data_IF_791905393406
#
_entry.id   IF_791905393406
#
_cell.length_a   1.000
_cell.length_b   1.000
_cell.length_c   1.000
_cell.angle_alpha   90.00
_cell.angle_beta   90.00
_cell.angle_gamma   90.00
#
_symmetry.space_group_name_H-M   'P 1'
#
loop_
_entity.id
_entity.type
_entity.pdbx_description
1 polymer ?
#
# COMPACT_ATOMS: atom_id res chain seq x y z
N UNK A 1 -31.04 8.83 -10.54
CA UNK A 1 -30.50 9.91 -8.55
C UNK A 1 -29.86 11.12 -9.36
N UNK A 2 -30.38 12.15 -9.08
CA UNK A 2 -29.29 13.39 -9.16
C UNK A 2 -28.07 13.42 -8.11
N UNK A 3 -26.97 13.93 -8.63
CA UNK A 3 -25.87 14.20 -7.59
C UNK A 3 -25.89 14.63 -6.60
N UNK A 4 -26.92 15.46 -5.84
CA UNK A 4 -27.58 15.96 -4.58
C UNK A 4 -28.34 15.13 -3.71
N UNK A 5 -29.30 14.15 -4.70
CA UNK A 5 -29.62 13.07 -4.02
C UNK A 5 -29.05 11.90 -3.44
N UNK A 6 -27.61 12.11 -4.31
CA UNK A 6 -26.47 10.83 -4.02
C UNK A 6 -25.52 11.16 -2.51
N UNK A 7 -25.39 12.79 -2.70
CA UNK A 7 -24.43 13.28 -1.88
C UNK A 7 -25.63 13.30 -0.48
N UNK A 8 -26.56 13.50 -0.24
CA UNK A 8 -28.07 13.85 0.43
C UNK A 8 -27.73 12.31 1.16
N UNK A 9 -27.90 10.99 0.36
CA UNK A 9 -28.21 9.59 0.80
C UNK A 9 -26.93 8.87 1.64
N UNK A 10 -25.87 9.54 1.08
CA UNK A 10 -24.46 9.36 2.33
C UNK A 10 -24.40 9.99 3.28
N UNK A 11 -25.02 11.91 2.79
CA UNK A 11 -24.89 12.08 4.40
C UNK A 11 -25.68 11.86 5.73
N UNK A 12 -27.09 10.98 5.15
CA UNK A 12 -27.89 10.69 5.89
C UNK A 12 -27.49 9.14 7.04
N UNK A 13 -26.66 8.36 5.63
CA UNK A 13 -26.28 7.11 5.84
C UNK A 13 -25.09 6.93 7.13
N UNK A 14 -24.08 8.65 7.42
CA UNK A 14 -22.86 8.87 8.20
C UNK A 14 -23.13 7.95 9.43
N UNK A 15 -24.03 7.91 10.08
CA UNK A 15 -24.39 7.74 11.47
C UNK A 15 -24.20 6.17 11.55
N UNK A 16 -24.27 5.50 10.30
CA UNK A 16 -24.51 4.07 10.10
C UNK A 16 -23.46 3.20 9.66
N UNK A 17 -22.65 4.29 8.94
CA UNK A 17 -21.36 4.38 8.17
C UNK A 17 -20.49 4.01 9.76
N UNK A 18 -20.44 5.39 10.51
CA UNK A 18 -19.02 5.25 11.30
C UNK A 18 -19.64 4.33 12.28
N UNK A 19 -20.60 3.34 12.81
CA UNK A 19 -21.17 2.72 14.02
C UNK A 19 -20.54 1.10 12.92
N UNK A 20 -20.63 0.76 11.49
CA UNK A 20 -20.27 -0.52 10.89
C UNK A 20 -18.95 -0.31 10.75
N UNK A 21 -18.24 0.97 10.27
CA UNK A 21 -16.74 1.20 10.82
C UNK A 21 -16.06 0.69 12.33
N UNK A 22 -17.12 0.74 13.47
CA UNK A 22 -16.61 1.02 14.75
C UNK A 22 -16.85 -0.62 14.93
N UNK A 23 -17.72 -1.36 14.46
CA UNK A 23 -17.80 -2.31 14.37
C UNK A 23 -16.62 -3.55 13.99
N UNK A 24 -16.37 -2.97 12.75
CA UNK A 24 -15.17 -3.90 11.87
C UNK A 24 -14.01 -3.58 12.72
N UNK A 25 -13.54 -2.09 12.80
CA UNK A 25 -12.24 -1.83 13.69
C UNK A 25 -12.24 -2.72 14.98
N UNK A 26 -13.11 -2.86 15.59
CA UNK A 26 -13.12 -3.80 16.92
C UNK A 26 -13.35 -4.98 16.87
N UNK A 27 -12.57 -5.72 15.88
CA UNK A 27 -12.79 -7.08 15.70
C UNK A 27 -11.29 -6.94 15.27
N UNK A 28 -10.05 -7.51 15.92
CA UNK A 28 -8.57 -7.81 15.66
C UNK A 28 -8.40 -8.98 14.67
N UNK A 29 -8.59 -8.39 13.66
CA UNK A 29 -8.46 -9.59 12.59
C UNK A 29 -7.01 -9.61 11.65
N UNK A 30 -5.89 -9.91 12.99
CA UNK A 30 -4.16 -10.04 12.43
C UNK A 30 -4.50 -11.21 11.82
N UNK A 31 -3.82 -10.90 10.88
CA UNK A 31 -3.97 -12.18 9.50
C UNK A 31 -2.21 -13.26 9.45
N UNK A 32 -1.46 -12.80 11.05
CA UNK A 32 -0.08 -12.96 11.01
C UNK A 32 -0.45 -14.34 11.29
N UNK A 33 1.40 -15.04 11.42
CA UNK A 33 1.29 -16.47 11.61
C UNK A 33 1.50 -15.93 13.39
N UNK A 34 0.78 -17.16 14.16
CA UNK A 34 1.41 -16.70 15.54
C UNK A 34 0.20 -15.88 16.14
N UNK A 35 -0.85 -15.59 15.68
CA UNK A 35 -2.49 -14.98 16.04
C UNK A 35 -3.71 -15.85 15.46
N UNK A 36 -4.52 -15.52 16.45
CA UNK A 36 -6.06 -16.58 16.37
C UNK A 36 -6.62 -16.11 14.90
N UNK A 37 -6.91 -17.29 14.14
CA UNK A 37 -7.61 -17.09 12.89
C UNK A 37 -9.18 -16.80 13.43
N UNK A 38 -9.61 -16.93 14.38
CA UNK A 38 -11.11 -16.60 14.54
C UNK A 38 -11.88 -15.26 14.33
N UNK A 39 -10.89 -14.11 15.11
CA UNK A 39 -11.62 -12.40 14.51
C UNK A 39 -11.08 -12.52 13.33
N UNK A 40 -10.03 -12.97 11.78
CA UNK A 40 -9.89 -12.80 10.67
C UNK A 40 -11.90 -13.56 10.39
N UNK A 41 -11.78 -14.74 10.46
CA UNK A 41 -13.21 -15.51 9.74
C UNK A 41 -14.25 -14.52 10.48
N UNK A 42 -14.66 -13.97 11.75
CA UNK A 42 -15.68 -12.93 11.90
C UNK A 42 -15.70 -11.64 11.59
N UNK A 43 -14.83 -11.06 10.82
CA UNK A 43 -14.60 -9.95 9.83
C UNK A 43 -15.10 -10.12 8.91
N UNK A 44 -14.52 -11.22 8.42
CA UNK A 44 -15.27 -11.88 6.83
C UNK A 44 -16.36 -11.88 6.97
N UNK A 45 -17.03 -12.55 7.89
CA UNK A 45 -18.90 -12.90 8.35
C UNK A 45 -19.27 -11.57 8.37
N UNK A 46 -18.52 -10.47 8.78
CA UNK A 46 -18.99 -9.60 9.12
C UNK A 46 -19.48 -7.74 7.83
N UNK A 47 -18.11 -8.72 7.06
CA UNK A 47 -18.29 -7.78 5.82
C UNK A 47 -19.52 -8.84 4.90
N UNK A 48 -19.31 -10.01 5.02
CA UNK A 48 -20.78 -10.66 4.03
C UNK A 48 -21.56 -9.98 4.34
N UNK A 49 -22.23 -9.75 5.72
CA UNK A 49 -23.48 -9.12 6.64
C UNK A 49 -23.32 -7.59 5.23
N UNK A 50 -22.87 -7.12 5.84
CA UNK A 50 -22.87 -5.71 5.51
C UNK A 50 -22.86 -5.13 3.99
N UNK A 51 -22.05 -6.35 3.31
CA UNK A 51 -22.22 -5.94 1.47
C UNK A 51 -23.97 -6.77 1.31
N UNK A 52 -24.61 -7.51 2.00
CA UNK A 52 -25.73 -7.68 1.73
C UNK A 52 -26.85 -6.59 2.00
N UNK A 53 -26.53 -6.48 3.13
CA UNK A 53 -27.63 -5.09 3.98
C UNK A 53 -27.54 -3.83 2.77
N UNK A 54 -26.14 -3.51 2.02
CA UNK A 54 -25.81 -2.47 0.95
C UNK A 54 -26.72 -2.65 -0.35
N UNK A 55 -27.47 -4.02 -0.38
CA UNK A 55 -28.31 -4.41 -1.33
C UNK A 55 -27.84 -5.61 -2.35
N UNK A 56 -26.88 -6.10 -2.23
CA UNK A 56 -25.82 -6.80 -3.30
C UNK A 56 -26.62 -8.01 -3.38
N UNK A 57 -27.10 -8.87 -4.21
CA UNK A 57 -28.30 -9.83 -3.99
C UNK A 57 -27.21 -11.22 -4.07
N UNK A 58 -25.65 -11.11 -4.61
CA UNK A 58 -25.24 -12.43 -4.28
C UNK A 58 -24.22 -11.95 -3.56
N UNK A 59 -24.12 -12.74 -2.25
CA UNK A 59 -22.70 -12.47 -1.79
C UNK A 59 -22.57 -13.72 -0.96
N UNK A 60 -21.03 -14.10 -1.49
CA UNK A 60 -20.44 -14.96 -0.78
C UNK A 60 -19.08 -14.90 -0.19
N UNK A 61 -18.41 -15.69 0.52
CA UNK A 61 -17.37 -16.07 1.33
C UNK A 61 -16.66 -16.96 0.26
N UNK A 62 -15.45 -16.93 -0.50
CA UNK A 62 -14.83 -17.57 -1.36
C UNK A 62 -13.55 -18.00 -0.99
N UNK A 63 -13.01 -19.27 -0.51
CA UNK A 63 -11.92 -19.52 0.03
C UNK A 63 -10.98 -19.35 -0.76
N UNK A 64 -9.53 -19.07 -0.74
CA UNK A 64 -8.44 -18.68 -1.02
C UNK A 64 -7.30 -19.59 -0.81
N UNK A 65 -6.60 -20.45 -1.48
CA UNK A 65 -5.87 -21.46 -0.88
C UNK A 65 -4.81 -21.08 -0.56
N UNK A 66 -4.44 -21.64 1.31
CA UNK A 66 -3.33 -21.23 1.62
C UNK A 66 -3.37 -20.06 2.60
N UNK A 67 -4.58 -18.96 2.40
CA UNK A 67 -5.06 -18.08 3.28
C UNK A 67 -6.63 -17.56 3.80
N UNK A 68 -6.46 -16.51 4.13
CA UNK A 68 -7.94 -16.52 4.71
C UNK A 68 -9.00 -16.20 3.34
N UNK A 69 -10.40 -16.32 3.86
CA UNK A 69 -11.46 -16.46 2.87
C UNK A 69 -11.89 -14.98 2.43
N UNK A 70 -11.58 -14.51 0.87
CA UNK A 70 -12.27 -13.36 0.27
C UNK A 70 -13.53 -13.29 0.41
N UNK A 71 -13.96 -12.35 0.80
CA UNK A 71 -15.55 -11.73 0.66
C UNK A 71 -16.11 -11.48 -0.82
N UNK A 72 -16.87 -11.87 -1.46
CA UNK A 72 -16.84 -11.77 -3.10
C UNK A 72 -18.80 -11.44 -3.72
N UNK A 73 -19.14 -10.34 -3.72
CA UNK A 73 -20.07 -9.69 -4.09
C UNK A 73 -20.33 -9.52 -6.15
N UNK A 74 -21.68 -9.72 -6.33
CA UNK A 74 -21.56 -9.10 -6.89
C UNK A 74 -23.18 -8.46 -7.72
N UNK A 75 -23.40 -7.64 -8.62
CA UNK A 75 -24.99 -7.51 -8.88
C UNK A 75 -24.68 -7.22 -10.43
N UNK A 76 -26.22 -7.22 -11.03
CA UNK A 76 -26.08 -7.32 -13.10
C UNK A 76 -25.26 -6.22 -13.47
N UNK A 77 -24.94 -5.72 -14.39
CA UNK A 77 -24.75 -4.26 -15.05
C UNK A 77 -26.26 -4.31 -15.38
N UNK A 78 -27.06 -3.08 -15.42
CA UNK A 78 -27.92 -2.79 -16.07
C UNK A 78 -27.50 -2.70 -17.77
N UNK A 79 -28.71 -3.19 -18.73
CA UNK A 79 -28.20 -2.99 -20.14
C UNK A 79 -27.68 -2.05 -20.46
N UNK A 80 -25.99 -2.32 -21.05
CA UNK A 80 -25.50 -1.22 -21.62
C UNK A 80 -24.43 -0.60 -21.05
N UNK A 81 -24.68 -0.98 -19.77
CA UNK A 81 -23.82 0.21 -18.51
C UNK A 81 -22.47 -0.69 -18.55
N UNK A 82 -21.49 -0.02 -18.02
CA UNK A 82 -19.78 -1.09 -17.85
C UNK A 82 -20.27 -1.94 -16.63
N UNK A 83 -19.39 -2.15 -16.04
CA UNK A 83 -19.58 -2.99 -14.80
C UNK A 83 -18.10 -2.55 -13.97
N UNK A 84 -18.20 -2.13 -13.15
CA UNK A 84 -16.72 -2.18 -11.67
C UNK A 84 -16.39 -3.16 -11.22
N UNK A 85 -15.69 -2.80 -10.50
CA UNK A 85 -14.98 -4.03 -9.53
C UNK A 85 -14.19 -3.41 -8.18
N UNK A 86 -14.79 -3.14 -7.42
CA UNK A 86 -14.30 -2.72 -6.01
C UNK A 86 -13.51 -3.13 -4.88
N UNK A 87 -12.49 -2.99 -4.68
CA UNK A 87 -11.44 -3.77 -4.12
C UNK A 87 -10.72 -2.72 -2.55
N UNK A 88 -10.55 -3.97 -1.15
CA UNK A 88 -10.29 -3.59 -0.09
C UNK A 88 -9.92 -4.87 0.81
N UNK A 89 -9.41 -4.99 1.58
CA UNK A 89 -9.18 -5.76 2.46
C UNK A 89 -9.77 -5.46 3.94
N UNK A 90 -9.72 -6.92 4.70
CA UNK A 90 -10.55 -6.48 5.83
C UNK A 90 -9.28 -7.23 6.83
N UNK A 91 -8.07 -7.95 6.81
CA UNK A 91 -7.26 -7.89 7.78
C UNK A 91 -6.40 -6.81 8.05
N UNK A 92 -5.73 -7.10 9.07
CA UNK A 92 -4.81 -5.75 9.77
C UNK A 92 -3.34 -5.90 10.23
N UNK A 93 -2.83 -5.08 9.93
CA UNK A 93 -1.25 -4.89 10.56
C UNK A 93 -1.21 -5.71 12.66
N UNK A 94 -0.49 -6.61 13.09
CA UNK A 94 -0.07 -6.00 14.42
C UNK A 94 -0.12 -4.95 14.80
N UNK A 95 -1.06 -4.80 16.43
CA UNK A 95 -1.28 -3.72 16.99
C UNK A 95 0.59 -3.09 17.18
N UNK A 96 1.43 -4.16 17.59
CA UNK A 96 2.58 -3.39 18.18
C UNK A 96 2.60 -3.51 19.66
N UNK A 97 3.72 -2.34 20.16
CA UNK A 97 3.81 -1.98 21.78
C UNK A 97 2.78 -1.37 22.36
N UNK A 98 1.43 -1.97 22.98
CA UNK A 98 0.25 -1.79 23.26
C UNK A 98 0.55 -0.09 24.18
N UNK A 99 1.42 0.18 24.94
CA UNK A 99 2.40 1.23 25.60
C UNK A 99 2.43 2.33 25.15
N UNK A 100 2.43 2.37 23.65
CA UNK A 100 2.78 3.25 22.68
C UNK A 100 1.32 3.94 21.90
N UNK A 101 0.40 3.31 22.43
CA UNK A 101 -1.22 3.54 22.08
C UNK A 101 -1.96 4.68 22.92
N UNK A 102 -2.48 5.75 22.68
CA UNK A 102 -3.29 6.68 23.23
C UNK A 102 -4.81 6.30 23.92
N UNK A 103 -5.31 4.61 22.56
CA UNK A 103 -6.80 4.53 22.87
C UNK A 103 -6.41 2.97 22.52
N UNK A 104 -7.32 2.08 23.46
CA UNK A 104 -6.80 0.62 22.80
C UNK A 104 -7.01 -0.09 21.19
N UNK A 105 -5.97 -0.35 20.72
CA UNK A 105 -6.09 -0.23 18.98
C UNK A 105 -7.56 -1.07 18.44
N UNK A 106 -7.88 -1.87 19.61
CA UNK A 106 -9.34 -2.62 18.94
C UNK A 106 -10.77 -2.23 19.74
N UNK A 107 -10.28 -1.32 20.94
CA UNK A 107 -11.79 -0.45 20.88
C UNK A 107 -11.42 1.36 20.64
N UNK A 108 -12.50 1.18 19.25
CA UNK A 108 -12.32 2.38 18.20
C UNK A 108 -13.16 3.56 19.04
N UNK A 109 -12.26 4.43 19.22
CA UNK A 109 -12.32 5.95 19.73
C UNK A 109 -12.49 6.86 18.93
N UNK A 110 -13.65 7.70 19.09
CA UNK A 110 -13.95 8.97 18.32
C UNK A 110 -13.67 10.65 19.09
N UNK A 111 -12.55 10.78 18.40
CA UNK A 111 -12.25 12.19 19.11
C UNK A 111 -12.42 13.35 18.55
N UNK A 112 -12.95 14.37 18.06
CA UNK A 112 -13.28 15.37 17.15
C UNK A 112 -13.02 15.33 15.83
N UNK A 113 -14.37 14.54 15.77
CA UNK A 113 -14.42 13.55 14.10
C UNK A 113 -13.09 12.78 13.66
N UNK A 114 -12.54 12.48 14.44
CA UNK A 114 -11.06 11.52 14.10
C UNK A 114 -11.43 9.95 14.99
N UNK A 115 -11.57 9.05 14.07
CA UNK A 115 -11.64 7.58 14.44
C UNK A 115 -9.99 6.75 14.87
N UNK A 116 -9.96 6.54 15.70
CA UNK A 116 -8.45 5.77 16.16
C UNK A 116 -8.32 4.61 16.64
N UNK A 117 -7.79 3.57 15.89
CA UNK A 117 -7.74 2.13 15.62
C UNK A 117 -7.66 1.45 14.88
N UNK A 118 -7.08 0.44 15.09
CA UNK A 118 -5.87 -0.63 14.24
C UNK A 118 -7.46 -0.93 12.67
N UNK A 119 -6.62 -0.44 12.03
CA UNK A 119 -7.13 -1.16 10.68
C UNK A 119 -8.58 0.38 10.60
N UNK A 120 -8.60 1.34 11.19
CA UNK A 120 -9.89 2.38 11.19
C UNK A 120 -9.28 2.98 9.86
N UNK A 121 -8.14 3.28 9.14
CA UNK A 121 -7.53 3.29 7.59
C UNK A 121 -6.98 2.57 7.03
N UNK A 122 -6.07 1.77 7.32
CA UNK A 122 -5.89 0.26 6.22
C UNK A 122 -6.45 -1.12 6.98
N UNK A 123 -7.15 -1.25 6.12
CA UNK A 123 -7.99 -1.01 5.21
C UNK A 123 -9.78 -1.09 5.36
N UNK A 124 -10.04 -1.12 6.67
CA UNK A 124 -11.47 -1.37 6.75
C UNK A 124 -11.86 0.14 6.45
N UNK A 125 -11.78 1.31 6.24
CA UNK A 125 -12.29 2.33 5.89
C UNK A 125 -12.81 1.85 4.00
N UNK A 126 -12.09 1.53 3.50
CA UNK A 126 -11.98 0.99 2.14
C UNK A 126 -12.85 0.36 1.82
N UNK A 127 -13.08 -1.18 2.96
CA UNK A 127 -14.21 -2.15 3.29
C UNK A 127 -15.91 -0.96 3.25
N UNK A 128 -15.56 0.00 3.90
CA UNK A 128 -16.80 0.91 4.64
C UNK A 128 -16.99 1.84 3.28
N UNK A 129 -16.23 2.39 2.68
CA UNK A 129 -16.34 2.87 1.63
C UNK A 129 -17.16 1.92 0.39
N UNK A 130 -16.66 1.21 0.25
CA UNK A 130 -17.69 0.66 -1.17
C UNK A 130 -19.12 0.21 -0.43
N UNK A 131 -19.35 -0.56 1.00
CA UNK A 131 -20.34 -0.86 1.79
C UNK A 131 -21.18 0.44 1.89
N UNK A 132 -20.79 1.62 1.99
CA UNK A 132 -22.04 3.04 2.24
C UNK A 132 -22.33 3.72 0.55
N UNK A 133 -21.51 3.59 -0.29
CA UNK A 133 -21.42 3.96 -1.24
C UNK A 133 -22.37 3.10 -2.33
N UNK A 134 -22.38 2.35 -2.01
CA UNK A 134 -23.81 1.35 -2.80
C UNK A 134 -24.81 1.45 -1.81
N UNK A 135 -24.93 1.42 -0.35
CA UNK A 135 -26.22 2.10 -0.01
C UNK A 135 -26.88 3.03 -0.30
N UNK A 136 -26.13 3.98 -0.69
CA UNK A 136 -27.13 5.10 -1.48
C UNK A 136 -28.03 4.72 -2.27
N UNK A 137 -27.64 3.64 -3.34
CA UNK A 137 -28.10 3.30 -4.63
C UNK A 137 -29.59 2.59 -3.95
N UNK A 138 -30.02 2.19 -2.68
CA UNK A 138 -30.70 0.81 -2.28
C UNK A 138 -31.23 0.29 -3.16
N UNK A 139 -30.07 -0.85 -3.60
CA UNK A 139 -30.25 -1.71 -4.23
C UNK A 139 -30.38 -1.72 -6.49
N UNK A 140 -30.37 -0.29 -6.06
CA UNK A 140 -30.63 -0.35 -7.92
C UNK A 140 -28.86 0.69 -8.43
N UNK A 141 -28.16 -0.31 -8.37
CA UNK A 141 -27.04 0.03 -9.32
C UNK A 141 -27.23 1.22 -10.59
N UNK A 142 -26.58 1.87 -10.84
CA UNK A 142 -26.20 2.33 -12.45
C UNK A 142 -25.13 1.72 -12.80
N UNK A 143 -24.28 0.94 -12.62
CA UNK A 143 -23.45 -0.21 -13.06
C UNK A 143 -23.49 -1.46 -12.37
N UNK A 144 -22.90 -2.63 -13.48
CA UNK A 144 -22.39 -3.84 -12.98
C UNK A 144 -21.68 -3.80 -11.90
N UNK A 145 -22.02 -4.05 -10.67
CA UNK A 145 -21.14 -4.24 -9.41
C UNK A 145 -20.83 -5.46 -9.43
N UNK A 146 -19.46 -5.71 -8.69
CA UNK A 146 -18.26 -6.85 -8.33
C UNK A 146 -17.32 -6.38 -6.82
N UNK A 147 -17.34 -6.67 -6.13
CA UNK A 147 -16.92 -6.64 -4.70
C UNK A 147 -16.01 -8.05 -4.54
N UNK A 148 -14.68 -7.21 -4.25
CA UNK A 148 -13.64 -8.65 -3.29
C UNK A 148 -12.87 -8.12 -2.64
N UNK A 149 -13.43 -8.28 -1.10
CA UNK A 149 -12.66 -7.91 0.24
C UNK A 149 -11.81 -9.06 0.43
N UNK A 150 -10.25 -8.70 0.45
CA UNK A 150 -9.16 -9.73 0.41
C UNK A 150 -9.64 -9.84 2.04
N UNK A 151 -8.64 -10.70 2.95
CA UNK A 151 -8.46 -11.20 4.35
C UNK A 151 -7.05 -11.28 4.33
N UNK A 152 -5.93 -11.08 3.80
CA UNK A 152 -4.68 -11.56 4.07
C UNK A 152 -3.79 -10.58 3.21
N UNK A 153 -4.19 -9.61 2.98
CA UNK A 153 -3.03 -8.27 2.35
C UNK A 153 -1.83 -7.73 3.05
N UNK A 154 -2.03 -7.97 4.28
CA UNK A 154 -1.25 -7.24 5.29
C UNK A 154 0.18 -8.57 5.20
N UNK A 155 -0.16 -9.73 5.09
CA UNK A 155 1.12 -11.08 5.28
C UNK A 155 0.82 -11.91 4.09
N UNK A 156 2.03 -11.42 3.23
CA UNK A 156 2.03 -12.78 2.40
C UNK A 156 0.89 -12.68 0.98
N UNK A 157 0.86 -11.43 0.56
CA UNK A 157 -0.30 -11.12 0.12
C UNK A 157 -0.22 -11.99 -1.87
N UNK A 158 0.62 -12.94 -2.19
CA UNK A 158 0.49 -13.09 -3.31
C UNK A 158 -0.58 -14.25 -3.72
N UNK A 159 -1.24 -14.37 -2.48
CA UNK A 159 -2.27 -15.97 -2.68
C UNK A 159 -3.64 -15.19 -3.53
N UNK A 160 -4.09 -13.78 -3.40
CA UNK A 160 -4.71 -13.53 -3.89
C UNK A 160 -4.43 -13.45 -5.20
N UNK A 161 -3.22 -12.85 -5.67
CA UNK A 161 -2.89 -13.05 -7.38
C UNK A 161 -2.71 -14.23 -7.98
N UNK A 162 -2.42 -15.46 -7.60
CA UNK A 162 -2.76 -16.51 -7.80
C UNK A 162 -4.11 -16.97 -8.08
N UNK A 163 -4.93 -16.34 -7.14
CA UNK A 163 -6.47 -17.02 -7.32
C UNK A 163 -7.27 -15.83 -8.51
N UNK A 164 -6.37 -14.54 -8.73
CA UNK A 164 -6.84 -13.60 -10.20
C UNK A 164 -6.19 -14.89 -11.45
N UNK A 165 -5.28 -15.01 -11.72
CA UNK A 165 -4.91 -15.96 -12.44
C UNK A 165 -5.93 -16.97 -12.93
N UNK A 166 -6.13 -17.37 -11.97
CA UNK A 166 -6.86 -18.66 -11.61
C UNK A 166 -8.74 -18.56 -12.44
N UNK A 167 -8.96 -17.44 -11.70
CA UNK A 167 -10.32 -17.18 -12.58
C UNK A 167 -10.75 -15.64 -12.95
N UNK A 168 -10.09 -15.57 -14.24
CA UNK A 168 -10.39 -13.83 -14.87
C UNK A 168 -12.04 -13.44 -14.76
N UNK A 169 -12.69 -14.90 -15.09
CA UNK A 169 -14.25 -14.25 -15.64
C UNK A 169 -15.16 -13.83 -14.19
N UNK A 170 -14.17 -14.49 -13.07
CA UNK A 170 -15.34 -13.78 -12.05
C UNK A 170 -14.60 -12.15 -11.75
N UNK A 171 -13.40 -11.52 -11.76
CA UNK A 171 -13.01 -10.31 -11.29
C UNK A 171 -13.08 -9.57 -12.75
N UNK A 172 -13.96 -9.77 -14.05
CA UNK A 172 -13.67 -9.11 -15.27
C UNK A 172 -14.40 -7.99 -14.77
N UNK A 173 -14.21 -6.73 -15.12
CA UNK A 173 -14.69 -5.29 -15.09
C UNK A 173 -13.99 -4.34 -15.87
N UNK A 174 -14.92 -3.54 -16.62
CA UNK A 174 -14.28 -2.98 -17.09
C UNK A 174 -13.59 -1.28 -16.89
N UNK A 175 -13.41 -1.44 -15.18
CA UNK A 175 -12.97 -0.44 -14.28
C UNK A 175 -12.91 -1.16 -12.79
N UNK A 176 -11.63 -0.50 -12.47
CA UNK A 176 -11.69 -1.58 -10.80
C UNK A 176 -11.48 -0.21 -9.59
N UNK A 177 -12.06 -0.22 -8.87
CA UNK A 177 -11.38 0.82 -7.48
C UNK A 177 -10.99 0.22 -6.77
N UNK A 178 -9.78 0.54 -6.11
CA UNK A 178 -9.22 0.35 -5.06
C UNK A 178 -9.30 1.37 -4.27
N UNK A 179 -9.07 0.85 -3.12
CA UNK A 179 -9.34 1.92 -1.55
C UNK A 179 -8.37 2.23 -1.10
N UNK A 180 -7.11 0.92 -0.96
CA UNK A 180 -6.32 0.60 -0.44
C UNK A 180 -5.36 1.52 -0.64
N UNK A 181 -5.36 3.15 -0.33
CA UNK A 181 -4.70 4.26 -0.17
C UNK A 181 -5.07 5.53 -0.11
N UNK A 182 -4.61 6.51 -0.33
CA UNK A 182 -5.19 7.78 0.40
C UNK A 182 -4.33 9.23 0.21
N UNK A 183 -4.93 10.16 0.86
CA UNK A 183 -4.45 11.69 0.35
C UNK A 183 -3.25 12.08 1.10
N UNK A 184 -2.43 13.17 0.22
CA UNK A 184 -1.43 13.80 0.63
C UNK A 184 -1.46 14.28 1.95
N UNK A 185 -2.89 14.97 2.03
CA UNK A 185 -3.37 15.59 3.31
C UNK A 185 -5.15 15.56 3.46
N UNK A 186 -5.47 15.71 4.65
CA UNK A 186 -7.02 15.38 5.27
C UNK A 186 -7.69 16.75 3.80
N UNK A 187 -8.52 16.73 3.12
CA UNK A 187 -9.23 17.54 2.14
C UNK A 187 -8.64 18.56 0.80
N UNK A 188 -7.34 17.44 0.59
CA UNK A 188 -6.57 17.82 -0.72
C UNK A 188 -6.66 16.12 -1.52
N UNK A 189 -7.63 16.59 -2.75
CA UNK A 189 -8.32 14.80 -2.86
C UNK A 189 -6.78 14.61 -3.97
N UNK A 190 -6.49 13.08 -4.52
CA UNK A 190 -5.78 12.59 -4.88
C UNK A 190 -5.87 11.41 -5.43
N UNK A 191 -5.73 11.30 -6.96
CA UNK A 191 -5.16 9.58 -7.41
C UNK A 191 -4.57 9.08 -7.60
N UNK A 192 -3.60 8.38 -6.92
CA UNK A 192 -2.68 7.47 -7.20
C UNK A 192 -2.49 7.08 -8.64
N UNK A 193 -1.55 7.59 -8.70
CA UNK A 193 -1.70 7.25 -10.81
C UNK A 193 -0.20 6.19 -11.05
N UNK A 194 0.77 5.77 -10.02
CA UNK A 194 2.01 4.98 -10.00
C UNK A 194 1.55 4.45 -8.53
N UNK A 195 2.37 2.92 -8.24
CA UNK A 195 2.74 2.19 -7.60
C UNK A 195 4.14 1.52 -7.47
N UNK A 196 4.76 1.98 -6.71
CA UNK A 196 6.35 1.35 -6.79
C UNK A 196 6.27 -0.01 -6.18
N UNK A 197 7.10 -0.92 -7.10
CA UNK A 197 7.31 -2.59 -6.45
C UNK A 197 8.44 -2.13 -6.05
N UNK A 198 9.29 -3.61 -5.45
CA UNK A 198 10.07 -3.98 -4.58
C UNK A 198 10.71 -4.86 -5.26
N UNK A 199 12.06 -4.91 -4.74
CA UNK A 199 13.05 -6.04 -4.18
C UNK A 199 13.68 -6.03 -3.46
N UNK A 200 14.26 -7.04 -2.60
CA UNK A 200 14.86 -7.63 -1.65
C UNK A 200 15.45 -8.42 -1.48
N UNK A 201 17.14 -8.69 -1.18
CA UNK A 201 17.50 -10.19 -0.76
C UNK A 201 18.71 -9.53 0.46
N UNK A 202 19.06 -10.35 0.78
CA UNK A 202 20.21 -10.76 2.20
C UNK A 202 21.53 -10.90 1.49
N UNK A 203 22.89 -10.00 1.57
CA UNK A 203 23.53 -10.03 1.62
C UNK A 203 24.72 -10.94 2.31
N UNK A 204 25.50 -12.00 2.20
CA UNK A 204 26.27 -12.63 3.37
C UNK A 204 27.71 -12.02 2.37
N UNK A 205 28.95 -11.50 3.62
CA UNK A 205 29.91 -11.16 3.37
C UNK A 205 30.80 -12.40 4.61
N UNK A 206 31.95 -13.00 3.51
CA UNK A 206 33.05 -13.94 5.05
C UNK A 206 34.17 -13.58 3.98
N UNK A 207 34.88 -13.69 5.70
CA UNK A 207 36.55 -12.99 5.45
C UNK A 207 37.15 -14.24 6.05
N UNK A 208 36.98 -14.92 6.98
CA UNK A 208 37.50 -15.83 7.94
C UNK A 208 36.45 -17.16 8.18
N UNK A 209 37.58 -18.35 8.78
CA UNK A 209 36.53 -19.33 9.44
C UNK A 209 35.96 -19.22 9.92
N UNK A 210 36.28 -18.33 11.44
CA UNK A 210 35.71 -17.91 12.32
C UNK A 210 36.34 -16.42 12.88
N UNK A 211 35.52 -15.70 13.71
CA UNK A 211 35.94 -14.93 14.20
C UNK A 211 37.34 -14.70 15.04
N UNK A 212 38.48 -13.94 14.83
CA UNK A 212 39.68 -13.56 15.70
C UNK A 212 40.20 -12.48 16.64
N UNK A 213 41.06 -12.70 17.35
CA UNK A 213 40.89 -11.43 18.44
C UNK A 213 41.44 -10.34 17.78
N UNK A 214 41.09 -9.19 17.92
CA UNK A 214 41.40 -7.60 17.44
C UNK A 214 42.88 -7.50 17.28
N UNK A 215 43.11 -7.47 18.57
CA UNK A 215 44.62 -6.77 18.87
C UNK A 215 45.96 -7.83 18.27
N UNK A 216 45.14 -9.30 18.23
CA UNK A 216 46.81 -9.76 17.62
C UNK A 216 46.16 -10.20 16.32
N UNK A 217 45.57 -9.76 15.66
CA UNK A 217 44.82 -9.73 14.15
C UNK A 217 44.57 -8.82 13.24
N UNK A 218 44.37 -7.37 13.94
CA UNK A 218 43.48 -6.40 13.53
C UNK A 218 44.65 -5.65 12.88
N UNK A 219 44.03 -5.43 11.67
CA UNK A 219 44.87 -4.50 11.29
C UNK A 219 45.65 -5.34 9.64
N UNK A 220 45.49 -6.38 9.77
CA UNK A 220 45.61 -7.29 8.87
C UNK A 220 44.67 -8.48 8.33
N UNK A 221 44.11 -8.59 9.18
CA UNK A 221 42.93 -9.96 8.57
C UNK A 221 41.59 -8.79 8.28
N UNK A 222 41.01 -9.25 7.28
CA UNK A 222 39.89 -8.74 6.67
C UNK A 222 38.75 -8.68 7.74
N UNK A 223 38.21 -7.35 7.76
CA UNK A 223 36.87 -7.73 8.99
C UNK A 223 35.68 -7.52 7.86
N UNK A 224 34.84 -8.85 8.36
CA UNK A 224 33.57 -8.92 6.86
C UNK A 224 32.54 -7.59 7.53
N UNK A 225 32.33 -7.33 8.63
CA UNK A 225 32.13 -6.10 8.48
C UNK A 225 32.47 -5.00 7.86
N UNK A 226 33.63 -4.60 8.08
CA UNK A 226 33.85 -3.05 7.16
C UNK A 226 34.49 -3.84 5.50
N UNK A 227 34.22 -4.34 5.46
CA UNK A 227 34.05 -4.76 4.00
C UNK A 227 32.45 -4.98 3.58
N UNK A 228 31.61 -5.23 4.19
CA UNK A 228 29.91 -4.88 3.98
C UNK A 228 29.91 -3.55 4.13
N UNK A 229 30.06 -2.80 5.05
CA UNK A 229 29.61 -1.38 5.44
C UNK A 229 30.15 -0.73 4.02
N UNK A 230 31.72 -1.14 3.35
CA UNK A 230 32.30 -0.45 2.23
C UNK A 230 31.17 -0.64 1.07
N UNK A 231 31.04 -2.20 0.82
CA UNK A 231 29.82 -2.26 -0.15
C UNK A 231 28.67 -1.90 -0.47
N UNK A 232 28.15 -1.44 0.59
CA UNK A 232 26.72 -1.01 1.60
C UNK A 232 26.83 0.53 0.86
N UNK A 233 28.00 1.15 0.67
CA UNK A 233 28.33 2.73 0.96
C UNK A 233 28.64 2.91 -0.53
N UNK A 234 28.87 1.55 -1.01
CA UNK A 234 29.55 2.32 -3.04
C UNK A 234 27.78 2.05 -3.92
N UNK A 235 26.69 1.75 -2.88
CA UNK A 235 25.41 1.64 -3.64
C UNK A 235 24.88 3.28 -3.82
N UNK A 236 25.53 4.47 -2.95
CA UNK A 236 25.26 5.63 -3.06
C UNK A 236 26.25 6.15 -3.29
N UNK A 237 26.20 7.61 -4.38
CA UNK A 237 27.01 8.84 -4.26
C UNK A 237 27.30 9.86 -2.88
N UNK A 238 27.97 10.47 -2.86
CA UNK A 238 27.75 11.50 -1.23
C UNK A 238 27.22 12.39 -1.55
N UNK A 239 25.82 12.68 -2.48
CA UNK A 239 24.44 13.38 -2.16
C UNK A 239 23.37 12.51 -2.52
N UNK A 240 23.81 11.02 -2.09
CA UNK A 240 23.08 9.74 -1.40
C UNK A 240 21.80 9.83 -3.06
N UNK A 241 22.26 10.28 -3.78
CA UNK A 241 21.84 9.28 -5.26
C UNK A 241 22.27 7.82 -5.90
N UNK A 242 21.39 6.60 -5.96
CA UNK A 242 21.62 5.69 -6.59
C UNK A 242 22.87 5.39 -7.39
N UNK A 243 24.08 4.47 -6.90
CA UNK A 243 25.31 4.44 -8.23
C UNK A 243 25.08 3.10 -9.49
N UNK A 244 24.35 2.43 -9.08
CA UNK A 244 23.91 0.95 -10.02
C UNK A 244 23.54 1.62 -11.13
N UNK A 245 25.03 0.98 -11.63
CA UNK A 245 24.65 1.07 -13.25
C UNK A 245 23.00 0.04 -13.60
N UNK A 246 22.45 0.54 -14.64
CA UNK A 246 21.33 0.11 -14.91
C UNK A 246 20.02 0.85 -14.13
N UNK A 247 20.52 1.58 -12.70
CA UNK A 247 18.98 2.34 -12.00
C UNK A 247 18.77 3.95 -12.35
N UNK A 248 18.86 4.03 -13.70
CA UNK A 248 18.50 5.33 -14.02
C UNK A 248 17.52 6.35 -13.02
N UNK A 249 17.55 6.95 -12.61
CA UNK A 249 16.58 7.86 -12.13
C UNK A 249 15.51 8.57 -13.01
N UNK A 250 14.54 8.76 -12.72
CA UNK A 250 13.10 8.70 -13.23
C UNK A 250 12.94 9.89 -12.90
N UNK A 251 11.41 10.28 -14.08
CA UNK A 251 10.95 11.83 -13.93
C UNK A 251 9.24 11.24 -13.44
N UNK A 252 8.70 12.04 -12.55
CA UNK A 252 7.48 12.24 -12.06
C UNK A 252 6.96 12.79 -12.71
N UNK A 253 5.39 12.75 -13.90
CA UNK A 253 5.07 13.43 -14.49
C UNK A 253 3.49 13.89 -13.47
N UNK A 254 3.51 13.89 -12.84
CA UNK A 254 2.47 14.35 -11.68
C UNK A 254 2.60 15.52 -10.36
N UNK A 255 1.86 15.71 -9.42
CA UNK A 255 2.06 16.94 -8.63
C UNK A 255 3.56 17.02 -8.01
N UNK A 256 4.35 18.13 -7.91
CA UNK A 256 4.81 18.41 -6.67
C UNK A 256 4.73 18.10 -5.64
N UNK A 257 5.30 17.30 -4.83
CA UNK A 257 5.56 17.30 -3.34
C UNK A 257 6.31 18.35 -2.60
N UNK A 258 6.28 19.42 -1.88
CA UNK A 258 6.77 20.54 -1.10
C UNK A 258 7.90 19.85 -0.08
N UNK A 259 8.84 20.74 -0.42
CA UNK A 259 9.89 20.65 1.13
C UNK A 259 9.97 20.47 2.12
N UNK A 260 8.49 21.65 2.75
CA UNK A 260 8.31 21.68 4.25
C UNK A 260 7.50 20.74 4.26
N UNK A 261 6.32 20.46 3.49
CA UNK A 261 5.42 19.09 3.73
C UNK A 261 6.45 17.82 4.16
N UNK A 262 7.00 17.17 3.09
CA UNK A 262 7.68 16.10 3.34
C UNK A 262 8.55 16.24 4.47
N UNK A 263 9.36 17.52 4.97
CA UNK A 263 9.97 17.51 6.31
C UNK A 263 8.71 16.99 7.48
N UNK A 264 7.82 17.75 7.59
CA UNK A 264 6.89 17.41 8.50
C UNK A 264 6.51 16.29 8.54
N UNK A 265 6.16 15.60 7.67
CA UNK A 265 5.45 14.08 6.93
C UNK A 265 6.64 12.94 7.53
N UNK A 266 7.80 12.68 7.07
CA UNK A 266 8.88 12.22 7.40
C UNK A 266 9.43 12.92 8.83
N UNK A 267 9.28 13.84 9.54
CA UNK A 267 9.57 13.72 10.56
C UNK A 267 11.58 14.19 10.92
N UNK A 268 11.88 14.73 9.74
CA UNK A 268 13.26 15.35 9.26
C UNK A 268 13.85 16.34 10.40
N UNK A 269 14.74 15.93 11.45
CA UNK A 269 15.02 16.77 12.28
C UNK A 269 16.01 18.05 11.13
N UNK A 270 15.63 19.10 12.22
CA UNK A 270 16.48 20.37 12.01
C UNK A 270 17.88 20.52 11.33
N UNK A 271 18.28 20.71 10.66
CA UNK A 271 19.58 20.93 10.06
C UNK A 271 20.34 19.46 9.02
N UNK A 272 19.22 18.95 9.41
CA UNK A 272 19.30 17.44 8.31
C UNK A 272 18.90 17.86 6.98
N UNK A 273 19.84 17.43 6.00
CA UNK A 273 19.61 17.99 4.62
C UNK A 273 18.80 16.33 3.92
N UNK A 274 17.77 16.83 2.88
CA UNK A 274 17.53 15.66 2.38
C UNK A 274 18.43 14.95 1.40
N UNK A 275 18.61 13.45 0.98
CA UNK A 275 19.66 13.18 0.13
C UNK A 275 18.96 13.22 -1.48
N UNK A 276 19.77 13.04 -1.97
CA UNK A 276 19.37 12.73 -3.87
C UNK A 276 19.14 14.06 -4.65
N UNK A 277 19.68 13.92 -5.84
CA UNK A 277 19.12 15.06 -6.71
C UNK A 277 17.73 14.76 -7.25
N UNK A 278 17.11 16.19 -7.91
CA UNK A 278 16.07 16.23 -8.80
C UNK A 278 14.74 16.53 -7.37
N UNK A 279 13.60 16.48 -7.94
CA UNK A 279 11.91 16.90 -7.22
C UNK A 279 11.70 15.83 -6.33
N UNK A 280 11.47 15.99 -5.35
CA UNK A 280 11.08 14.97 -4.40
C UNK A 280 10.19 14.11 -5.16
N UNK A 281 9.14 14.37 -5.68
CA UNK A 281 8.14 13.39 -6.54
C UNK A 281 9.51 12.69 -7.46
N UNK A 282 9.97 12.76 -7.85
CA UNK A 282 11.02 12.28 -8.96
C UNK A 282 11.82 11.17 -8.16
N UNK A 283 12.42 11.43 -6.88
CA UNK A 283 13.21 10.84 -6.12
C UNK A 283 11.93 9.77 -5.38
N UNK A 284 10.60 9.97 -5.00
CA UNK A 284 10.03 9.34 -4.16
C UNK A 284 9.24 8.22 -4.92
N UNK A 285 8.55 8.76 -6.34
CA UNK A 285 7.96 7.66 -7.12
C UNK A 285 8.82 7.51 -8.54
N UNK A 286 9.30 8.33 -9.22
CA UNK A 286 9.95 7.65 -10.31
C UNK A 286 11.35 7.17 -10.31
N UNK A 287 12.16 7.47 -9.47
CA UNK A 287 13.55 6.79 -9.39
C UNK A 287 13.48 5.63 -8.18
N UNK A 288 14.67 4.71 -8.29
CA UNK A 288 14.95 4.21 -7.81
C UNK A 288 15.71 4.59 -6.63
N UNK A 289 15.41 3.79 -4.99
CA UNK A 289 15.27 3.89 -3.83
C UNK A 289 16.28 2.60 -2.98
N UNK A 290 17.40 2.14 -2.23
CA UNK A 290 18.07 1.46 -1.90
C UNK A 290 17.99 1.77 -0.38
N UNK A 291 17.74 1.36 0.48
CA UNK A 291 17.96 1.43 1.72
C UNK A 291 18.38 -0.05 2.43
N UNK A 292 18.96 -0.30 3.74
CA UNK A 292 19.36 -1.30 3.86
C UNK A 292 18.64 -1.21 5.25
N UNK A 293 17.75 -2.53 5.41
CA UNK A 293 16.20 -2.24 6.52
C UNK A 293 16.76 -3.78 7.29
N UNK A 294 18.13 -4.03 7.67
CA UNK A 294 18.57 -4.89 8.32
C UNK A 294 19.85 -5.39 8.85
N UNK A 295 20.45 -5.44 9.90
CA UNK A 295 21.91 -5.83 9.39
C UNK A 295 22.33 -7.09 10.80
N UNK A 296 22.97 -8.11 10.40
CA UNK A 296 23.53 -9.17 11.40
C UNK A 296 24.71 -8.47 11.55
N UNK A 297 25.11 -8.30 13.28
CA UNK A 297 26.27 -7.73 13.29
C UNK A 297 26.52 -7.88 15.05
N UNK A 298 27.33 -8.11 15.64
CA UNK A 298 27.38 -7.77 16.75
C UNK A 298 26.80 -6.39 17.65
N UNK A 299 25.74 -6.36 18.69
CA UNK A 299 25.32 -5.40 18.96
C UNK A 299 26.45 -4.79 19.76
N UNK A 300 26.42 -3.34 20.18
CA UNK A 300 27.23 -2.41 21.13
C UNK A 300 27.28 -3.02 22.65
N UNK A 301 26.08 -3.67 23.00
CA UNK A 301 26.29 -4.36 24.00
C UNK A 301 27.02 -5.39 24.29
N UNK A 302 26.50 -6.18 23.35
CA UNK A 302 27.14 -7.66 23.40
C UNK A 302 28.96 -7.43 22.51
N UNK A 303 29.50 -6.47 22.47
CA UNK A 303 31.17 -6.61 21.74
C UNK A 303 31.67 -7.11 22.59
N UNK A 304 32.80 -7.80 21.85
CA UNK A 304 33.99 -8.76 21.80
C UNK A 304 34.37 -7.55 20.82
N UNK A 305 36.29 -7.79 21.79
CA UNK A 305 37.44 -7.55 20.64
C UNK A 305 37.88 -8.40 19.64
N UNK A 306 37.25 -8.55 18.65
CA UNK A 306 37.23 -9.79 17.36
C UNK A 306 37.06 -8.98 16.19
N UNK A 307 37.84 -9.69 15.46
CA UNK A 307 37.51 -9.44 14.12
C UNK A 307 36.12 -10.35 13.47
N UNK A 308 35.69 -9.62 12.89
CA UNK A 308 34.46 -10.88 12.83
C UNK A 308 34.73 -10.99 11.72
N UNK A 309 34.55 -12.42 11.16
CA UNK A 309 34.61 -13.53 10.18
C UNK A 309 33.06 -13.44 9.44
N UNK A 310 32.12 -12.95 9.92
CA UNK A 310 30.77 -13.25 8.72
C UNK A 310 29.51 -11.94 9.13
N UNK A 311 29.62 -11.01 8.30
CA UNK A 311 28.30 -9.86 8.37
C UNK A 311 27.40 -9.95 7.72
N UNK A 312 26.13 -10.13 7.87
CA UNK A 312 24.89 -9.74 6.74
C UNK A 312 24.43 -8.47 7.02
N UNK A 313 23.31 -8.24 5.77
CA UNK A 313 22.34 -6.92 5.60
C UNK A 313 21.10 -7.90 4.86
N UNK A 314 20.13 -6.91 5.08
CA UNK A 314 19.34 -7.44 4.17
C UNK A 314 19.02 -5.50 3.54
N UNK A 315 18.87 -5.88 2.07
CA UNK A 315 18.72 -4.75 1.19
C UNK A 315 17.25 -4.81 1.06
N UNK A 316 16.92 -3.39 0.32
CA UNK A 316 15.59 -3.53 -0.24
C UNK A 316 15.72 -2.36 -0.95
N UNK A 317 15.20 -2.74 -2.52
CA UNK A 317 15.20 -1.94 -3.64
C UNK A 317 13.68 -1.65 -3.54
N UNK A 318 13.12 -0.06 -3.87
CA UNK A 318 12.37 0.58 -4.47
C UNK A 318 11.97 0.63 -5.81
N UNK A 319 11.87 0.33 -6.55
CA UNK A 319 11.08 0.33 -8.11
C UNK A 319 10.11 0.93 -8.59
N UNK A 320 10.78 1.65 -9.69
CA UNK A 320 9.32 2.61 -10.20
C UNK A 320 8.48 2.03 -11.18
N UNK A 321 7.91 2.40 -11.13
CA UNK A 321 6.35 1.43 -11.82
C UNK A 321 6.78 1.08 -13.44
N UNK A 322 7.61 2.12 -14.32
CA UNK A 322 8.59 1.32 -15.28
C UNK A 322 10.00 0.75 -15.11
N UNK A 323 10.14 0.24 -13.48
CA UNK A 323 11.18 -0.20 -14.03
C UNK A 323 11.22 -2.22 -13.71
N UNK A 324 11.73 -2.94 -13.78
CA UNK A 324 11.79 -4.38 -14.08
C UNK A 324 12.71 -5.08 -12.47
N UNK A 325 11.75 -5.12 -11.41
CA UNK A 325 12.14 -5.27 -10.44
C UNK A 325 13.68 -6.70 -10.25
N UNK A 326 13.14 -7.68 -11.15
CA UNK A 326 13.86 -8.96 -11.51
C UNK A 326 15.52 -8.65 -11.88
N UNK A 327 14.94 -7.45 -13.18
CA UNK A 327 16.50 -6.56 -13.58
C UNK A 327 17.49 -5.55 -12.21
N UNK A 328 16.70 -5.11 -11.51
CA UNK A 328 17.18 -4.53 -10.77
C UNK A 328 18.01 -5.81 -9.66
N UNK A 329 17.35 -6.19 -9.45
CA UNK A 329 17.93 -7.19 -8.40
C UNK A 329 19.29 -7.99 -8.66
N UNK A 330 19.59 -8.30 -10.59
CA UNK A 330 20.52 -8.90 -10.56
C UNK A 330 21.77 -7.40 -11.10
N UNK A 331 20.90 -6.37 -11.38
CA UNK A 331 22.11 -5.27 -11.18
C UNK A 331 22.64 -5.10 -10.17
N UNK A 332 22.43 -5.15 -9.20
CA UNK A 332 22.60 -4.32 -7.53
C UNK A 332 23.57 -5.63 -7.33
N UNK A 333 23.05 -6.93 -7.31
CA UNK A 333 23.90 -8.25 -6.51
C UNK A 333 25.37 -8.33 -7.41
N UNK A 334 25.18 -7.89 -8.76
CA UNK A 334 26.57 -7.59 -9.64
C UNK A 334 27.16 -7.06 -9.23
N UNK A 335 26.84 -5.62 -9.34
CA UNK A 335 27.29 -4.33 -8.66
C UNK A 335 27.99 -4.57 -7.27
N UNK A 336 27.29 -5.23 -6.23
CA UNK A 336 27.89 -5.82 -4.80
C UNK A 336 29.29 -6.40 -4.77
N UNK A 337 29.25 -7.46 -6.23
CA UNK A 337 30.46 -8.24 -6.31
C UNK A 337 31.55 -7.71 -6.64
N UNK A 338 30.85 -6.71 -7.80
CA UNK A 338 32.53 -5.92 -8.20
C UNK A 338 33.16 -5.37 -7.74
N UNK A 339 32.07 -4.40 -6.51
CA UNK A 339 32.70 -3.79 -5.25
C UNK A 339 33.27 -4.02 -4.35
N UNK A 340 32.99 -5.19 -4.26
CA UNK A 340 33.64 -6.48 -2.70
C UNK A 340 35.25 -6.00 -2.85
N UNK A 341 35.54 -5.28 -1.58
CA UNK A 341 37.14 -5.50 -1.15
C UNK A 341 37.40 -6.35 -0.91
N UNK A 342 39.18 -6.49 -1.30
CA UNK A 342 40.36 -7.77 -0.66
C UNK A 342 40.02 -8.80 -1.11
N UNK A 343 39.07 -8.99 -1.98
CA UNK A 343 38.69 -10.75 -2.78
C UNK A 343 37.71 -11.34 -1.79
N UNK A 344 37.17 -10.75 -1.03
CA UNK A 344 36.16 -11.57 0.49
C UNK A 344 34.88 -11.86 -0.49
N UNK A 345 34.64 -13.31 0.29
CA UNK A 345 33.45 -14.29 -0.43
C UNK A 345 32.31 -13.42 0.15
N UNK A 346 31.47 -13.36 -1.03
CA UNK A 346 30.16 -13.06 -0.93
C UNK A 346 29.00 -13.82 -1.62
N UNK A 347 27.65 -13.86 -1.15
CA UNK A 347 26.65 -14.67 -1.25
C UNK A 347 25.21 -13.79 -0.93
N UNK A 348 24.53 -14.20 -1.92
CA UNK A 348 23.04 -13.76 -1.82
C UNK A 348 21.90 -14.64 -1.59
N UNK A 349 20.90 -14.77 -0.88
CA UNK A 349 19.66 -14.97 -0.47
C UNK A 349 18.70 -14.29 -0.27
N UNK A 350 17.60 -15.19 -0.06
CA UNK A 350 15.79 -14.52 0.16
C UNK A 350 15.52 -13.41 -0.47
N UNK A 351 15.49 -14.04 -1.58
CA UNK A 351 14.89 -12.84 -2.93
C UNK A 351 13.22 -12.86 -2.67
N UNK A 352 13.55 -11.51 -2.85
CA UNK A 352 12.17 -11.03 -3.10
C UNK A 352 11.50 -10.22 -4.10
N UNK A 353 10.95 -10.13 -5.24
CA UNK A 353 10.30 -9.12 -5.66
C UNK A 353 8.87 -9.13 -6.60
N UNK A 354 8.41 -7.95 -6.28
CA UNK A 354 7.36 -7.40 -6.97
C UNK A 354 6.90 -5.84 -7.99
N UNK A 355 6.32 -6.21 -9.07
CA UNK A 355 6.65 -5.35 -9.42
C UNK A 355 5.49 -3.89 -9.71
N UNK A 356 6.42 -3.05 -9.61
CA UNK A 356 5.30 -1.66 -10.27
C UNK A 356 3.90 -1.33 -10.61
N UNK A 357 3.31 -0.70 -10.76
CA UNK A 357 2.50 -0.02 -11.50
C UNK A 357 2.32 1.24 -11.85
N UNK A 358 1.49 1.81 -12.82
CA UNK A 358 1.24 3.11 -13.71
C UNK A 358 -0.19 2.78 -14.27
N UNK A 359 -0.55 3.81 -13.81
CA UNK A 359 -1.83 3.98 -14.68
C UNK A 359 -2.01 4.82 -15.94
N UNK A 360 -2.15 4.79 -17.12
CA UNK A 360 -2.26 5.81 -18.39
C UNK A 360 -3.50 6.61 -18.41
N UNK A 361 -3.09 7.62 -17.94
CA UNK A 361 -4.35 8.50 -17.39
C UNK A 361 -5.20 8.93 -19.07
N UNK A 362 -6.68 9.45 -18.21
CA UNK A 362 -7.55 10.45 -19.21
C UNK A 362 -8.55 9.05 -19.98
N UNK A 363 -8.73 7.79 -19.67
CA UNK A 363 -9.71 7.17 -20.01
C UNK A 363 -11.37 7.84 -19.33
N UNK A 364 -12.17 7.04 -19.73
CA UNK A 364 -14.15 7.28 -19.44
C UNK A 364 -14.09 7.16 -17.67
N UNK A 365 -13.60 5.78 -17.29
CA UNK A 365 -13.47 6.10 -15.51
C UNK A 365 -12.59 7.18 -15.16
N UNK A 366 -11.87 7.03 -15.40
CA UNK A 366 -10.87 7.96 -14.62
C UNK A 366 -11.15 9.22 -14.71
N UNK A 367 -11.77 10.13 -15.82
CA UNK A 367 -12.64 11.41 -16.04
C UNK A 367 -14.12 11.25 -14.86
N UNK A 368 -14.79 10.69 -15.03
CA UNK A 368 -15.69 9.95 -14.02
C UNK A 368 -15.33 10.42 -12.45
N UNK A 369 -13.99 9.68 -12.28
CA UNK A 369 -13.53 9.96 -10.96
C UNK A 369 -13.00 10.94 -10.53
N UNK A 370 -12.11 11.52 -11.67
CA UNK A 370 -11.57 13.39 -11.44
C UNK A 370 -12.95 14.01 -11.19
N UNK A 371 -14.06 13.84 -12.05
CA UNK A 371 -14.99 14.79 -11.64
C UNK A 371 -15.47 14.37 -10.49
N UNK A 372 -16.38 13.51 -9.85
CA UNK A 372 -16.47 12.84 -8.70
C UNK A 372 -15.96 13.35 -7.03
N UNK A 373 -14.43 13.38 -7.13
CA UNK A 373 -13.40 13.84 -6.56
C UNK A 373 -13.64 14.96 -6.68
N UNK A 374 -13.72 16.34 -7.63
CA UNK A 374 -13.40 17.68 -7.28
C UNK A 374 -14.94 18.00 -6.79
N UNK A 375 -15.92 17.17 -7.26
CA UNK A 375 -17.58 17.71 -6.70
C UNK A 375 -17.50 17.25 -5.46
N UNK A 376 -16.90 16.43 -4.74
CA UNK A 376 -17.42 16.03 -3.36
C UNK A 376 -15.87 16.99 -2.36
N UNK A 377 -14.85 17.44 -2.79
CA UNK A 377 -14.13 18.03 -2.50
C UNK A 377 -14.27 19.20 -2.16
N UNK A 378 -14.73 20.28 -3.75
CA UNK A 378 -14.99 21.36 -3.97
C UNK A 378 -13.37 21.84 -4.39
N UNK A 379 -12.75 20.84 -4.79
CA UNK A 379 -11.35 20.82 -5.27
C UNK A 379 -11.03 19.81 -6.40
N UNK A 380 -9.82 20.28 -7.49
CA UNK A 380 -9.80 19.26 -8.52
C UNK A 380 -9.06 18.22 -7.66
N UNK A 381 -8.14 16.98 -7.90
CA UNK A 381 -8.34 16.00 -7.86
C UNK A 381 -6.53 16.33 -8.49
N UNK A 382 -4.97 15.78 -7.57
CA UNK A 382 -3.61 16.14 -7.22
C UNK A 382 -3.63 14.49 -8.13
N UNK A 383 -2.76 13.84 -9.18
CA UNK A 383 -1.73 12.88 -9.59
C UNK A 383 -1.06 13.19 -8.87
N UNK A 384 -0.60 11.67 -7.81
CA UNK A 384 0.63 11.42 -6.83
C UNK A 384 0.84 9.86 -7.02
N UNK A 385 2.02 9.48 -7.00
CA UNK A 385 2.68 8.27 -6.60
C UNK A 385 3.08 7.89 -5.75
N UNK A 386 2.82 6.68 -4.91
CA UNK A 386 2.84 5.84 -3.92
C UNK A 386 4.19 5.01 -4.07
N UNK A 387 4.75 5.18 -2.84
CA UNK A 387 5.78 4.32 -2.58
C UNK A 387 5.82 3.08 -2.13
N UNK A 388 4.80 2.44 -1.77
CA UNK A 388 3.71 1.20 -1.50
C UNK A 388 3.29 0.40 -2.85
N UNK A 389 4.03 -1.22 -2.65
CA UNK A 389 3.10 -1.40 -3.51
C UNK A 389 2.16 -2.38 -3.46
N UNK A 390 0.97 -2.63 -4.21
CA UNK A 390 -0.23 -3.39 -3.65
C UNK A 390 0.00 -4.66 -4.81
N UNK A 391 0.03 -5.40 -4.63
CA UNK A 391 0.49 -6.68 -5.60
C UNK A 391 -0.91 -7.28 -6.33
N UNK A 392 -1.43 -7.38 -5.84
CA UNK A 392 -2.94 -7.31 -6.54
C UNK A 392 -2.89 -6.56 -7.42
N UNK A 393 -2.89 -5.36 -7.62
CA UNK A 393 -2.75 -3.94 -8.72
C UNK A 393 -2.04 -4.68 -10.15
N UNK A 394 -0.59 -5.31 -9.68
CA UNK A 394 -0.13 -5.13 -10.50
C UNK A 394 -0.39 -6.50 -11.60
N UNK A 395 -1.02 -7.71 -10.80
CA UNK A 395 -1.66 -8.43 -11.05
C UNK A 395 -3.30 -8.39 -11.73
N UNK A 396 -4.08 -7.54 -11.64
CA UNK A 396 -5.04 -7.24 -12.23
C UNK A 396 -5.07 -6.50 -13.55
N UNK A 397 -4.00 -5.63 -13.72
CA UNK A 397 -3.55 -5.07 -14.50
C UNK A 397 -2.96 -5.77 -15.99
N UNK A 398 -1.85 -6.92 -15.12
CA UNK A 398 -1.39 -8.24 -16.27
C UNK A 398 -3.06 -8.72 -16.54
N UNK A 399 -4.05 -9.00 -16.12
CA UNK A 399 -4.93 -9.75 -16.51
C UNK A 399 -5.98 -9.44 -17.56
N UNK A 400 -6.32 -7.77 -16.64
CA UNK A 400 -7.21 -6.99 -17.27
C UNK A 400 -6.72 -6.02 -18.20
N UNK A 401 -5.90 -5.99 -19.04
CA UNK A 401 -4.74 -4.44 -19.35
C UNK A 401 -6.22 -3.91 -20.22
N UNK A 402 -7.35 -3.68 -20.53
CA UNK A 402 -7.95 -3.23 -20.91
C UNK A 402 -8.58 -2.23 -19.63
N UNK A 403 -8.86 -2.48 -18.63
CA UNK A 403 -9.57 -2.36 -17.57
C UNK A 403 -9.11 -0.86 -16.74
N UNK A 404 -9.48 -0.28 -16.60
CA UNK A 404 -9.23 1.05 -15.76
C UNK A 404 -8.94 0.92 -14.51
N UNK A 405 -7.96 1.15 -13.89
CA UNK A 405 -7.68 0.90 -12.58
C UNK A 405 -7.17 2.22 -12.12
N UNK A 406 -8.56 2.60 -10.61
CA UNK A 406 -8.49 3.72 -10.35
C UNK A 406 -8.00 3.79 -8.85
N UNK A 407 -6.90 4.27 -7.98
CA UNK A 407 -6.82 4.15 -7.00
C UNK A 407 -6.86 5.37 -6.23
N UNK A 408 -7.84 5.08 -5.27
CA UNK A 408 -8.32 6.53 -4.21
C UNK A 408 -8.88 5.67 -2.78
N UNK A 409 -8.86 6.82 -1.95
CA UNK A 409 -9.39 6.04 -0.82
C UNK A 409 -8.98 7.49 0.24
N UNK A 410 -9.84 6.92 1.39
CA UNK A 410 -10.09 7.78 2.96
C UNK A 410 -8.48 7.99 3.48
N UNK A 411 -7.75 7.20 3.17
CA UNK A 411 -6.19 7.42 4.29
C UNK A 411 -5.68 9.16 4.04
N UNK A 412 -4.99 9.67 4.75
CA UNK A 412 -4.14 10.54 4.78
C UNK A 412 -2.46 10.61 5.21
N UNK A 413 -1.39 11.04 4.87
CA UNK A 413 -0.35 10.64 5.07
C UNK A 413 0.23 10.65 6.70
N UNK A 414 -1.31 11.20 7.12
CA UNK A 414 -1.10 11.31 8.49
C UNK A 414 -1.57 10.64 9.63
N UNK A 415 -2.05 9.58 8.60
CA UNK A 415 -3.17 8.22 9.41
C UNK A 415 -2.16 7.90 10.47
N UNK A 416 -0.83 7.35 10.07
CA UNK A 416 -0.18 6.73 11.01
C UNK A 416 -0.13 5.16 11.09
N UNK A 417 -0.83 4.47 9.61
CA UNK A 417 -0.67 3.26 9.01
C UNK A 417 0.62 2.41 9.92
N UNK A 418 0.55 1.04 10.08
CA UNK A 418 1.46 0.39 10.46
C UNK A 418 2.16 0.62 11.62
N UNK A 419 1.60 1.75 12.09
CA UNK A 419 2.37 2.22 13.63
C UNK A 419 1.33 2.58 14.45
N UNK A 420 0.99 2.82 15.67
CA UNK A 420 0.61 2.96 16.94
C UNK A 420 -0.11 4.21 16.78
N UNK A 421 -1.49 4.60 17.20
CA UNK A 421 -2.12 5.54 17.19
C UNK A 421 -2.80 6.15 15.60
N UNK A 422 -3.33 5.08 15.05
CA UNK A 422 -3.91 4.98 13.48
C UNK A 422 -4.88 5.24 14.17
N UNK A 423 -5.40 6.36 12.59
CA UNK A 423 -6.50 6.97 12.51
C UNK A 423 -6.93 7.86 11.13
N UNK A 424 -8.61 7.64 11.39
CA UNK A 424 -9.09 7.98 10.15
C UNK A 424 -9.97 9.21 10.63
N UNK A 425 -10.08 10.34 9.75
CA UNK A 425 -10.54 11.41 9.75
C UNK A 425 -12.22 11.10 8.98
N UNK A 426 -13.11 11.38 9.84
CA UNK A 426 -14.72 10.72 9.85
C UNK A 426 -15.03 11.67 8.40
N UNK A 427 -14.96 13.05 8.14
CA UNK A 427 -15.15 13.95 7.15
C UNK A 427 -14.39 13.25 5.92
N UNK A 428 -13.08 13.07 6.00
CA UNK A 428 -12.67 12.19 4.60
C UNK A 428 -13.39 11.03 4.26
N UNK A 429 -13.24 10.34 4.62
CA UNK A 429 -14.02 8.99 4.83
C UNK A 429 -15.53 9.29 3.93
N UNK A 430 -16.13 10.28 4.70
CA UNK A 430 -17.33 10.63 4.21
C UNK A 430 -17.72 11.29 2.71
N UNK A 431 -16.30 12.20 2.45
CA UNK A 431 -16.28 12.78 1.08
C UNK A 431 -15.45 11.30 0.13
N UNK A 432 -15.10 10.88 0.29
CA UNK A 432 -14.64 9.21 -0.24
C UNK A 432 -15.92 8.44 -0.81
N UNK A 433 -16.45 8.70 0.41
CA UNK A 433 -18.01 7.73 0.06
C UNK A 433 -18.69 8.80 -0.96
N UNK A 434 -18.94 9.72 -0.80
CA UNK A 434 -19.45 10.60 -1.78
C UNK A 434 -18.69 10.42 -3.10
N UNK A 435 -17.35 10.44 -3.21
CA UNK A 435 -16.84 9.88 -4.33
C UNK A 435 -17.07 8.97 -5.08
N UNK A 436 -17.30 8.03 -4.65
CA UNK A 436 -17.28 6.44 -5.19
C UNK A 436 -18.65 6.27 -5.53
N UNK A 437 -19.52 7.01 -4.64
CA UNK A 437 -21.00 6.98 -5.28
C UNK A 437 -21.77 7.80 -6.18
N UNK A 438 -20.73 9.24 -6.63
CA UNK A 438 -20.93 9.94 -7.75
C UNK A 438 -19.77 9.43 -8.88
N UNK A 439 -19.05 8.72 -8.55
CA UNK A 439 -17.96 8.07 -9.97
C UNK A 439 -19.12 7.31 -10.40
N UNK A 440 -19.86 5.86 -9.54
CA UNK A 440 -20.52 4.84 -10.09
C UNK A 440 -21.68 5.58 -10.86
N UNK A 441 -22.37 6.41 -10.40
CA UNK A 441 -23.40 7.23 -10.88
C UNK A 441 -23.22 7.61 -12.15
N UNK A 442 -21.81 8.50 -12.44
CA UNK A 442 -21.81 9.16 -13.61
C UNK A 442 -21.02 8.33 -14.34
N UNK A 443 -20.08 7.42 -13.80
CA UNK A 443 -19.93 6.32 -15.08
C UNK A 443 -21.15 5.09 -15.71
N UNK A 444 -21.76 5.16 -14.69
CA UNK A 444 -23.60 4.18 -15.48
C UNK A 444 -24.04 5.14 -16.17
N UNK A 445 -23.64 6.38 -16.04
CA UNK A 445 -24.50 7.16 -17.30
C UNK A 445 -25.59 7.66 -16.74
N UNK A 446 -25.99 7.87 -15.23
CA UNK A 446 -26.44 8.47 -14.19
C UNK A 446 -26.66 9.88 -14.27
N UNK A 447 -25.90 10.71 -15.44
CA UNK A 447 -26.32 12.52 -15.37
C UNK A 447 -28.10 12.74 -15.21
N UNK A 448 -28.11 13.42 -13.92
CA UNK A 448 -29.59 13.98 -13.25
C UNK A 448 -30.19 14.41 -14.86
N UNK A 449 -30.82 14.00 -15.12
CA UNK A 449 -31.78 15.21 -15.84
C UNK A 449 -31.74 16.56 -16.24
N UNK A 450 -30.66 17.44 -16.97
CA UNK A 450 -30.64 18.86 -16.80
C UNK A 450 -31.82 19.32 -16.58
#
# INVERSE_FOLDING_TARGET
>A
MTPEEIERAVEEGMPQTVEDLRRLVAIPSVAFPGHSEAPVLEAAALVERLLRAAGLPHVRQIPIEGSFPAVFAEAPAPDGAPTVLLYAHYDVQPSGDLALWRTPPFEPTVVDGIMYGRGAADDKSGVITHVAALRAFDGRFPVGVKVIIEGQEEYAGERLEAFVEANPDLLRADAMVIADVGNPEVGDPAITTSLRGMAAFTVEVRTLDEAVHSGAFGGAAPDALAALMRMLTALHDDQGNVRVPGLEPGTFPGAALGEEEFRALAGVLDGVSLVGDGSLADRLWASYAITVTGLDVPTVTGAINAVQAVARARVTIRIPASGNARQALNDVTAFLEKVAPWGVKVSFGDFVSGSGFQIEPGGPAMNAAERALERAFGRAPRQVGQGGSIPLVAALARQFPKAEILLYGAEDDGASIHAPNERLVLDELKRIITTEALFLADYGGWHGAA
#
